data_IF_429722681149
#
_entry.id   IF_429722681149
#
_cell.length_a   1.000
_cell.length_b   1.000
_cell.length_c   1.000
_cell.angle_alpha   90.00
_cell.angle_beta   90.00
_cell.angle_gamma   90.00
#
_symmetry.space_group_name_H-M   'P 1'
#
loop_
_entity.id
_entity.type
_entity.pdbx_description
1 polymer ?
#
# COMPACT_ATOMS: atom_id res chain seq x y z
N UNK A 1 2.02 22.82 -19.57
CA UNK A 1 0.76 23.38 -19.74
C UNK A 1 -0.08 23.64 -20.69
N UNK A 2 -1.42 23.27 -20.44
CA UNK A 2 -2.58 22.98 -21.54
C UNK A 2 -2.07 24.34 -22.85
N UNK A 3 -2.66 23.45 -24.12
CA UNK A 3 -3.00 24.26 -25.04
C UNK A 3 -4.08 23.69 -26.00
N UNK A 4 -4.72 24.64 -27.15
CA UNK A 4 -5.75 23.77 -27.58
C UNK A 4 -5.96 25.28 -28.79
N UNK A 5 -6.50 24.60 -29.66
CA UNK A 5 -7.23 25.54 -30.56
C UNK A 5 -8.09 26.62 -30.22
N UNK A 6 -8.30 27.82 -30.64
CA UNK A 6 -8.90 28.80 -30.67
C UNK A 6 -10.81 28.27 -29.84
N UNK A 7 -11.03 27.60 -30.66
CA UNK A 7 -12.19 26.61 -30.35
C UNK A 7 -11.95 25.36 -29.83
N UNK A 8 -12.73 25.35 -29.37
CA UNK A 8 -12.92 22.98 -28.70
C UNK A 8 -14.02 22.64 -28.53
N UNK A 9 -14.80 23.22 -29.20
CA UNK A 9 -16.83 23.27 -28.86
C UNK A 9 -16.98 21.25 -29.31
N UNK A 10 -16.48 20.88 -30.74
CA UNK A 10 -16.58 19.93 -31.36
C UNK A 10 -15.81 19.05 -30.70
N UNK A 11 -14.40 19.30 -30.30
CA UNK A 11 -13.62 18.08 -29.72
C UNK A 11 -13.52 17.93 -28.39
N UNK A 12 -14.51 18.69 -27.69
CA UNK A 12 -14.87 19.06 -26.34
C UNK A 12 -16.08 17.45 -26.10
N UNK A 13 -17.13 18.11 -26.95
CA UNK A 13 -18.24 17.42 -27.28
C UNK A 13 -18.22 15.52 -27.78
N UNK A 14 -16.54 15.36 -28.48
CA UNK A 14 -16.66 14.05 -28.72
C UNK A 14 -15.86 13.78 -27.71
N UNK A 15 -15.06 14.28 -27.07
CA UNK A 15 -14.02 13.73 -26.27
C UNK A 15 -15.17 12.92 -24.75
N UNK A 16 -15.99 14.36 -24.61
CA UNK A 16 -16.75 13.35 -23.63
C UNK A 16 -17.80 12.73 -23.61
N UNK A 17 -18.66 12.14 -24.89
CA UNK A 17 -18.84 10.99 -25.73
C UNK A 17 -17.92 9.44 -25.76
N UNK A 18 -16.74 10.12 -25.78
CA UNK A 18 -15.27 9.11 -25.97
C UNK A 18 -15.41 8.47 -24.57
N UNK A 19 -15.57 9.72 -23.25
CA UNK A 19 -14.94 8.87 -22.28
C UNK A 19 -16.52 8.42 -21.49
N UNK A 20 -17.58 8.29 -22.00
CA UNK A 20 -18.69 7.95 -21.54
C UNK A 20 -18.61 6.81 -22.04
N UNK A 21 -17.62 5.86 -22.53
CA UNK A 21 -16.99 4.36 -23.10
C UNK A 21 -15.57 4.23 -22.76
N UNK A 22 -14.75 4.88 -22.34
CA UNK A 22 -13.50 4.53 -21.67
C UNK A 22 -13.74 3.94 -20.50
N UNK A 23 -12.60 2.85 -20.50
CA UNK A 23 -12.41 2.34 -19.60
C UNK A 23 -11.28 2.39 -19.02
N UNK A 24 -10.84 1.92 -17.24
CA UNK A 24 -9.05 1.96 -16.99
C UNK A 24 -8.78 0.46 -17.48
N UNK A 25 -7.91 0.96 -17.94
CA UNK A 25 -6.67 -0.07 -18.47
C UNK A 25 -6.52 -1.40 -17.25
N UNK A 26 -6.50 -2.87 -17.12
CA UNK A 26 -5.97 -3.76 -16.17
C UNK A 26 -4.34 -3.04 -16.02
N UNK A 27 -4.40 -3.04 -14.96
CA UNK A 27 -2.92 -3.10 -13.96
C UNK A 27 -1.87 -4.42 -13.51
N UNK A 28 -1.73 -5.21 -15.26
CA UNK A 28 -0.91 -6.28 -14.82
C UNK A 28 0.17 -6.30 -14.64
N UNK A 29 0.87 -4.89 -14.65
CA UNK A 29 2.77 -4.68 -14.16
C UNK A 29 2.38 -4.11 -12.81
N UNK A 30 3.75 -4.49 -11.95
CA UNK A 30 4.05 -4.28 -10.31
C UNK A 30 5.48 -3.80 -11.19
N UNK A 31 5.49 -1.88 -10.50
CA UNK A 31 6.94 -1.53 -10.33
C UNK A 31 7.16 -1.18 -8.19
N UNK A 32 8.60 -1.44 -8.18
CA UNK A 32 9.05 -0.92 -7.10
C UNK A 32 9.93 0.43 -7.11
N UNK A 33 9.47 1.33 -5.84
CA UNK A 33 10.09 2.54 -6.07
C UNK A 33 10.99 2.16 -4.73
N UNK A 34 12.60 2.21 -4.97
CA UNK A 34 13.67 2.27 -4.14
C UNK A 34 13.03 3.32 -3.28
N UNK A 35 13.59 2.82 -1.83
CA UNK A 35 13.40 3.76 -0.70
C UNK A 35 14.72 4.73 -0.54
N UNK A 36 14.40 6.05 -0.89
CA UNK A 36 16.11 7.11 -0.92
C UNK A 36 16.51 6.92 0.58
N UNK A 37 15.47 6.67 1.48
CA UNK A 37 16.11 6.75 3.24
C UNK A 37 15.83 5.13 3.61
N UNK A 38 17.06 4.27 4.00
CA UNK A 38 17.41 3.35 4.79
C UNK A 38 16.54 2.39 5.43
N UNK A 39 15.67 3.27 6.17
CA UNK A 39 14.79 2.91 6.77
C UNK A 39 13.81 2.85 6.73
N UNK A 40 12.94 3.01 5.39
CA UNK A 40 11.86 3.09 4.89
C UNK A 40 11.43 1.80 4.39
N UNK A 41 11.03 0.93 3.53
CA UNK A 41 10.35 0.21 2.73
C UNK A 41 10.51 0.44 1.24
N UNK A 42 10.50 -0.40 0.36
CA UNK A 42 10.34 -0.08 -0.76
C UNK A 42 8.82 0.27 -1.18
N UNK A 43 8.33 0.84 -2.03
CA UNK A 43 6.72 0.38 -1.95
C UNK A 43 6.73 0.25 -3.45
N UNK A 44 5.71 -0.65 -4.00
CA UNK A 44 5.26 -1.15 -4.87
C UNK A 44 4.02 -0.83 -5.35
N UNK A 45 3.64 -0.69 -6.35
CA UNK A 45 2.84 -0.23 -7.25
C UNK A 45 2.54 -1.02 -8.49
N UNK A 46 0.63 -1.20 -8.88
CA UNK A 46 0.50 -1.76 -9.99
C UNK A 46 0.30 -0.27 -10.59
N UNK A 47 0.48 -1.25 -12.33
CA UNK A 47 0.11 -0.04 -13.54
C UNK A 47 -0.18 -0.90 -14.64
N UNK A 48 -1.00 -0.24 -15.64
CA UNK A 48 -1.11 -0.91 -16.81
C UNK A 48 0.21 -0.37 -17.74
N UNK A 49 0.22 -1.17 -19.04
CA UNK A 49 1.42 -0.85 -20.17
C UNK A 49 0.67 -0.17 -20.81
N UNK A 50 1.78 0.45 -21.15
CA UNK A 50 1.46 1.61 -22.67
C UNK A 50 0.42 1.22 -23.46
N UNK A 51 0.92 -0.17 -23.87
CA UNK A 51 0.24 -0.97 -25.42
C UNK A 51 -1.49 -1.02 -24.60
N UNK A 52 -1.74 -1.10 -23.57
CA UNK A 52 -2.96 -2.31 -23.22
C UNK A 52 -3.85 -0.55 -23.21
N UNK A 53 -3.09 0.40 -22.60
CA UNK A 53 -4.11 1.83 -22.67
C UNK A 53 -4.25 2.14 -24.12
N UNK A 54 -3.34 2.02 -25.18
CA UNK A 54 -3.50 2.30 -26.49
C UNK A 54 -4.27 1.72 -27.19
N UNK A 55 -5.18 0.17 -26.90
CA UNK A 55 -5.40 -0.33 -27.33
C UNK A 55 -7.21 0.19 -26.64
N UNK A 56 -6.95 0.39 -25.69
CA UNK A 56 -8.51 1.15 -25.24
C UNK A 56 -8.67 2.18 -25.62
N UNK A 57 -7.84 3.63 -25.91
CA UNK A 57 -7.98 4.64 -26.48
C UNK A 57 -7.99 4.71 -27.72
N UNK A 58 -7.16 4.21 -28.53
CA UNK A 58 -7.43 4.45 -29.71
C UNK A 58 -8.93 3.58 -30.64
N UNK A 59 -9.67 2.70 -29.99
CA UNK A 59 -10.57 2.33 -30.47
C UNK A 59 -11.73 3.23 -30.25
N UNK A 60 -11.51 3.77 -28.81
CA UNK A 60 -13.02 4.65 -28.44
C UNK A 60 -12.76 6.02 -28.82
N UNK A 61 -11.45 6.78 -29.02
CA UNK A 61 -11.53 7.73 -29.63
C UNK A 61 -11.40 8.09 -31.14
N UNK A 62 -11.31 6.51 -31.72
CA UNK A 62 -11.04 7.12 -33.41
C UNK A 62 -12.81 7.00 -33.77
N UNK A 63 -13.60 5.83 -32.76
CA UNK A 63 -14.85 6.53 -33.18
C UNK A 63 -16.17 7.87 -33.09
N UNK A 64 -15.46 8.81 -32.34
CA UNK A 64 -15.69 9.55 -32.12
C UNK A 64 -14.69 10.82 -33.27
N UNK A 65 -13.84 11.01 -33.94
CA UNK A 65 -12.99 11.12 -35.06
C UNK A 65 -11.96 11.84 -34.51
N UNK A 66 -11.43 11.06 -33.22
CA UNK A 66 -10.35 11.89 -32.07
C UNK A 66 -9.11 11.09 -32.18
N UNK A 67 -8.27 11.76 -33.24
CA UNK A 67 -6.85 10.70 -33.21
C UNK A 67 -5.58 11.45 -32.09
N UNK A 68 -5.00 10.28 -31.31
CA UNK A 68 -3.83 11.18 -30.52
C UNK A 68 -2.72 10.65 -31.16
N UNK A 69 -2.12 11.88 -31.03
CA UNK A 69 -0.51 12.92 -31.40
C UNK A 69 0.39 12.20 -30.16
N UNK A 70 1.41 11.93 -30.49
CA UNK A 70 2.21 12.40 -29.40
C UNK A 70 4.00 12.41 -29.99
N UNK A 71 4.17 13.59 -29.89
CA UNK A 71 5.84 14.05 -30.50
C UNK A 71 6.55 14.24 -29.40
N UNK A 72 7.95 14.26 -29.36
CA UNK A 72 8.86 14.71 -28.61
C UNK A 72 9.90 15.43 -28.97
N UNK A 73 10.46 16.71 -28.58
CA UNK A 73 11.03 17.77 -28.39
C UNK A 73 12.51 17.49 -27.97
N UNK A 74 13.80 18.01 -27.95
CA UNK A 74 14.83 18.12 -27.29
C UNK A 74 14.99 19.76 -27.59
N UNK A 75 15.10 20.65 -26.17
CA UNK A 75 15.20 22.11 -26.10
C UNK A 75 16.18 22.42 -26.18
N UNK A 76 16.72 23.44 -27.00
CA UNK A 76 18.39 23.46 -27.44
C UNK A 76 19.02 24.02 -26.64
N UNK A 77 18.10 25.03 -25.74
CA UNK A 77 18.78 25.92 -24.65
C UNK A 77 18.96 25.27 -23.11
N UNK A 78 18.58 24.21 -22.82
CA UNK A 78 18.29 23.40 -21.57
C UNK A 78 19.06 21.87 -21.81
N UNK A 79 18.75 21.46 -23.19
CA UNK A 79 18.85 20.12 -23.42
C UNK A 79 17.45 19.29 -22.84
N UNK A 80 16.45 19.62 -22.39
CA UNK A 80 15.34 19.08 -21.79
C UNK A 80 14.58 18.79 -22.95
N UNK A 81 14.35 17.36 -22.70
CA UNK A 81 13.48 16.37 -23.52
C UNK A 81 11.94 16.88 -23.01
N UNK A 82 11.15 17.03 -23.87
CA UNK A 82 9.92 17.44 -23.89
C UNK A 82 8.87 16.87 -24.63
N UNK A 83 7.64 16.15 -24.22
CA UNK A 83 6.80 15.07 -24.48
C UNK A 83 5.41 16.21 -24.65
N UNK A 84 5.17 16.07 -26.12
CA UNK A 84 3.68 16.85 -26.25
C UNK A 84 2.63 15.69 -26.66
N UNK A 85 1.58 15.72 -26.05
CA UNK A 85 0.44 14.65 -26.23
C UNK A 85 -0.80 15.66 -26.80
N UNK A 86 -1.36 15.21 -27.91
CA UNK A 86 -2.35 16.20 -28.47
C UNK A 86 -3.55 15.21 -29.11
N UNK A 87 -4.48 15.61 -28.35
CA UNK A 87 -5.93 15.34 -28.95
C UNK A 87 -6.51 15.86 -30.16
N UNK A 88 -6.39 15.40 -31.37
CA UNK A 88 -6.69 15.76 -32.98
C UNK A 88 -8.27 15.63 -33.45
N UNK A 89 -9.37 16.55 -33.39
CA UNK A 89 -10.65 16.13 -34.32
C UNK A 89 -10.46 16.62 -35.88
N UNK A 90 -11.62 15.73 -36.02
CA UNK A 90 -11.67 16.06 -37.76
C UNK A 90 -11.98 16.81 -37.91
N UNK A 91 -12.59 17.99 -37.54
CA UNK A 91 -13.22 19.06 -37.36
C UNK A 91 -11.72 20.68 -37.46
N UNK A 92 -10.29 19.71 -37.37
CA UNK A 92 -9.23 20.69 -36.72
C UNK A 92 -9.00 20.98 -35.32
N UNK A 93 -10.11 21.02 -34.68
CA UNK A 93 -10.12 21.46 -33.27
C UNK A 93 -9.04 20.61 -32.45
N UNK A 94 -8.17 21.23 -30.96
CA UNK A 94 -7.13 20.21 -30.69
C UNK A 94 -7.43 20.70 -29.55
N UNK A 95 -6.69 19.98 -28.58
CA UNK A 95 -6.19 19.84 -27.40
C UNK A 95 -4.88 19.36 -27.01
N UNK A 96 -4.16 19.95 -26.05
CA UNK A 96 -2.72 19.36 -26.01
C UNK A 96 -2.01 19.63 -24.63
N UNK A 97 -1.17 18.56 -24.25
CA UNK A 97 -0.59 19.35 -23.07
C UNK A 97 1.41 18.79 -22.94
N UNK A 98 1.98 19.53 -22.83
CA UNK A 98 3.56 19.54 -22.78
C UNK A 98 3.67 19.24 -21.12
N UNK A 99 4.44 18.35 -21.48
CA UNK A 99 5.38 17.24 -20.22
C UNK A 99 6.83 17.19 -20.62
N UNK A 100 7.86 17.87 -19.47
CA UNK A 100 8.79 17.25 -19.08
C UNK A 100 9.20 16.20 -18.76
N UNK A 101 10.15 15.70 -19.70
CA UNK A 101 10.41 13.72 -19.85
C UNK A 101 11.81 13.99 -19.02
N UNK A 102 12.52 13.79 -19.21
CA UNK A 102 14.28 14.15 -18.36
C UNK A 102 15.50 15.16 -19.61
N UNK A 103 16.32 14.91 -18.51
CA UNK A 103 17.23 15.57 -19.02
C UNK A 103 18.13 15.33 -19.90
N UNK A 104 18.77 16.59 -20.90
CA UNK A 104 19.56 16.00 -22.60
C UNK A 104 20.23 15.20 -21.99
N UNK A 105 21.01 15.22 -20.29
CA UNK A 105 22.14 14.14 -20.29
C UNK A 105 21.85 12.91 -20.16
N UNK A 106 20.35 12.53 -19.88
CA UNK A 106 20.06 11.00 -20.07
C UNK A 106 20.22 10.45 -21.61
N UNK A 107 20.03 11.70 -22.39
CA UNK A 107 20.41 11.04 -23.92
C UNK A 107 21.52 10.21 -24.05
N UNK A 108 22.72 10.56 -22.98
CA UNK A 108 23.82 9.31 -23.28
C UNK A 108 23.15 8.03 -22.73
N UNK A 109 22.14 7.43 -22.07
CA UNK A 109 21.84 6.89 -21.59
C UNK A 109 20.38 6.08 -21.85
N UNK A 110 20.58 5.91 -23.29
CA UNK A 110 19.37 5.44 -24.54
C UNK A 110 18.21 4.40 -23.91
N UNK A 111 18.55 3.66 -22.81
CA UNK A 111 17.86 2.86 -22.23
C UNK A 111 16.86 3.45 -21.00
N UNK A 112 17.57 4.37 -20.43
CA UNK A 112 16.97 5.00 -19.17
C UNK A 112 16.28 6.27 -20.08
N UNK A 113 16.41 7.08 -21.12
CA UNK A 113 15.49 7.65 -21.95
C UNK A 113 14.31 6.66 -22.68
N UNK A 114 14.64 5.66 -23.12
CA UNK A 114 13.45 5.33 -23.08
C UNK A 114 12.31 4.28 -22.44
N UNK A 115 13.07 4.25 -21.25
CA UNK A 115 12.00 3.98 -20.28
C UNK A 115 11.37 5.45 -19.58
N UNK A 116 11.77 6.61 -19.63
CA UNK A 116 11.46 7.83 -19.03
C UNK A 116 9.82 8.32 -19.88
N UNK A 117 10.57 8.33 -21.64
CA UNK A 117 9.60 8.05 -22.56
C UNK A 117 8.41 7.46 -22.43
N UNK A 118 8.63 6.16 -22.14
CA UNK A 118 7.27 5.35 -21.94
C UNK A 118 6.40 5.28 -20.77
N UNK A 119 6.70 6.36 -19.55
CA UNK A 119 6.41 6.37 -18.42
C UNK A 119 5.71 7.66 -18.74
N UNK A 120 6.51 8.35 -18.98
CA UNK A 120 5.65 9.88 -19.74
C UNK A 120 5.08 9.84 -20.36
N UNK A 121 4.86 9.05 -21.87
CA UNK A 121 3.91 8.73 -22.72
C UNK A 121 2.72 7.93 -21.83
N UNK A 122 2.88 7.31 -20.86
CA UNK A 122 1.42 6.64 -20.13
C UNK A 122 1.24 8.05 -19.55
N UNK A 123 1.32 8.55 -18.50
CA UNK A 123 0.95 9.25 -18.08
C UNK A 123 0.22 10.80 -18.43
N UNK A 124 0.95 11.27 -19.35
CA UNK A 124 0.88 11.89 -21.02
C UNK A 124 -0.88 11.80 -21.08
N UNK A 125 -1.16 10.82 -21.75
CA UNK A 125 -2.03 10.45 -22.40
C UNK A 125 -3.03 10.22 -21.48
N UNK A 126 -3.04 9.07 -20.62
CA UNK A 126 -4.09 8.73 -19.73
C UNK A 126 -4.65 9.92 -19.04
N UNK A 127 -3.87 10.70 -18.59
CA UNK A 127 -4.39 12.36 -17.98
C UNK A 127 -5.03 12.68 -18.75
N UNK A 128 -4.83 13.15 -19.85
CA UNK A 128 -5.64 13.86 -21.41
C UNK A 128 -6.85 13.25 -21.68
N UNK A 129 -6.68 12.20 -21.46
CA UNK A 129 -8.15 11.11 -21.94
C UNK A 129 -9.38 10.62 -20.96
N UNK A 130 -8.55 11.00 -19.33
CA UNK A 130 -9.51 11.15 -17.88
C UNK A 130 -9.56 9.24 -17.76
N UNK A 131 -8.43 8.43 -17.79
CA UNK A 131 -8.36 7.42 -17.21
C UNK A 131 -7.23 6.91 -16.23
N UNK A 132 -7.65 5.94 -15.08
CA UNK A 132 -6.68 5.86 -14.13
C UNK A 132 -5.71 4.31 -14.40
N UNK A 133 -4.53 4.32 -15.27
CA UNK A 133 -3.45 3.51 -15.51
C UNK A 133 -2.94 2.69 -14.15
N UNK A 134 -2.96 3.35 -12.93
CA UNK A 134 -2.21 2.83 -11.68
C UNK A 134 -2.94 3.00 -10.36
N UNK A 135 -2.16 2.31 -9.38
CA UNK A 135 -3.30 2.32 -8.15
C UNK A 135 -3.14 3.97 -7.27
N UNK A 136 -4.04 4.12 -7.14
CA UNK A 136 -3.74 5.41 -6.59
C UNK A 136 -3.20 4.96 -4.52
N UNK A 137 -1.55 5.87 -4.84
CA UNK A 137 -1.05 4.84 -3.28
C UNK A 137 -1.24 5.94 -2.44
N UNK A 138 -2.03 7.07 -2.36
CA UNK A 138 -2.48 8.42 -1.84
C UNK A 138 -3.94 8.23 -1.59
N UNK A 139 -4.63 7.00 -1.87
CA UNK A 139 -6.08 7.19 -1.86
C UNK A 139 -6.30 6.06 -0.45
N UNK A 140 -7.08 6.69 0.34
CA UNK A 140 -7.46 6.07 1.65
C UNK A 140 -8.09 4.19 1.60
N UNK A 141 -7.39 3.62 2.15
CA UNK A 141 -8.11 2.43 1.31
C UNK A 141 -9.45 2.16 1.23
N UNK A 142 -10.28 2.03 0.26
CA UNK A 142 -11.79 2.33 0.18
C UNK A 142 -11.87 0.16 0.13
N UNK A 143 -13.03 0.15 1.30
CA UNK A 143 -12.68 -1.35 1.94
C UNK A 143 -14.24 -1.47 0.59
N UNK A 144 -13.36 -2.00 -0.53
CA UNK A 144 -14.66 -2.50 -1.59
C UNK A 144 -14.18 -3.90 -0.85
N UNK A 145 -15.20 -4.79 -0.98
CA UNK A 145 -15.03 -6.10 -1.38
C UNK A 145 -14.94 -7.20 -2.67
N UNK A 146 -13.69 -7.34 -2.89
CA UNK A 146 -13.30 -7.75 -4.67
C UNK A 146 -14.90 -8.40 -5.20
N UNK A 147 -15.14 -8.46 -6.13
CA UNK A 147 -16.60 -9.12 -6.88
C UNK A 147 -15.20 -10.39 -7.21
N UNK A 148 -15.87 -11.65 -6.89
CA UNK A 148 -15.22 -13.04 -6.93
C UNK A 148 -15.40 -13.53 -8.64
N UNK A 149 -14.37 -13.50 -9.34
CA UNK A 149 -14.14 -13.57 -10.73
C UNK A 149 -13.75 -14.82 -10.64
N UNK A 150 -14.55 -15.93 -11.46
CA UNK A 150 -13.89 -17.20 -11.67
C UNK A 150 -13.07 -17.59 -12.68
N UNK A 151 -11.91 -17.92 -12.04
CA UNK A 151 -10.60 -18.11 -13.19
C UNK A 151 -10.98 -19.15 -14.16
N UNK A 152 -10.36 -18.31 -15.37
CA UNK A 152 -10.67 -19.44 -16.58
C UNK A 152 -9.64 -21.00 -16.73
N UNK A 153 -10.37 -21.39 -16.87
CA UNK A 153 -10.27 -22.95 -17.64
C UNK A 153 -8.98 -22.93 -18.41
N UNK A 154 -7.90 -23.37 -18.74
CA UNK A 154 -6.88 -23.20 -19.76
C UNK A 154 -7.42 -24.69 -20.58
N UNK A 155 -7.14 -24.35 -21.95
CA UNK A 155 -7.35 -25.32 -22.91
C UNK A 155 -5.68 -26.18 -23.02
N UNK A 156 -5.80 -27.29 -23.20
CA UNK A 156 -4.54 -27.90 -24.46
C UNK A 156 -4.30 -27.73 -25.36
N UNK A 157 -2.98 -27.66 -25.84
CA UNK A 157 -2.09 -27.27 -27.56
C UNK A 157 -0.93 -26.55 -27.42
N UNK A 158 -0.46 -27.47 -28.32
CA UNK A 158 1.13 -27.54 -28.02
C UNK A 158 2.48 -26.33 -29.30
N UNK A 159 3.66 -26.22 -28.30
CA UNK A 159 4.45 -25.44 -28.36
C UNK A 159 5.00 -24.12 -30.02
N UNK A 160 5.25 -23.45 -28.63
CA UNK A 160 6.59 -22.50 -29.68
C UNK A 160 7.82 -21.65 -28.88
N UNK A 161 8.75 -22.02 -29.14
CA UNK A 161 9.82 -21.69 -28.57
C UNK A 161 10.27 -20.53 -27.82
N UNK A 162 11.51 -20.18 -27.09
CA UNK A 162 11.61 -19.15 -25.98
C UNK A 162 11.82 -17.81 -25.84
N UNK A 163 11.46 -17.15 -25.64
CA UNK A 163 11.94 -15.69 -24.62
C UNK A 163 12.30 -16.05 -23.61
N UNK A 164 14.19 -15.83 -23.64
CA UNK A 164 14.71 -15.92 -22.01
C UNK A 164 14.76 -14.44 -21.76
N UNK A 165 13.67 -14.16 -20.45
CA UNK A 165 13.38 -13.17 -19.42
C UNK A 165 13.47 -13.94 -18.17
N UNK A 166 15.04 -14.21 -17.88
CA UNK A 166 15.02 -14.43 -16.38
C UNK A 166 15.30 -12.81 -15.68
N UNK A 167 13.74 -13.37 -15.17
CA UNK A 167 14.02 -12.69 -13.34
C UNK A 167 15.00 -13.55 -12.76
N UNK A 168 15.38 -12.87 -12.09
CA UNK A 168 16.59 -13.35 -11.24
C UNK A 168 15.50 -13.64 -9.71
N UNK A 169 14.78 -14.93 -9.64
CA UNK A 169 14.28 -15.63 -8.77
C UNK A 169 15.39 -16.54 -8.18
N UNK A 170 16.03 -16.26 -7.23
CA UNK A 170 16.06 -17.12 -6.17
C UNK A 170 16.16 -18.69 -6.31
N UNK A 171 17.00 -19.67 -6.93
CA UNK A 171 16.89 -20.92 -7.27
C UNK A 171 15.82 -21.59 -6.15
N UNK A 172 15.16 -22.09 -6.25
CA UNK A 172 14.22 -23.31 -5.30
C UNK A 172 15.24 -24.18 -4.83
N UNK A 173 15.17 -24.72 -3.86
CA UNK A 173 16.44 -25.84 -3.51
C UNK A 173 15.65 -26.95 -3.71
N UNK A 174 16.94 -27.61 -4.08
CA UNK A 174 16.54 -28.98 -3.79
C UNK A 174 15.96 -30.03 -3.29
N UNK A 175 15.18 -31.09 -2.68
CA UNK A 175 14.57 -31.76 -1.41
C UNK A 175 14.91 -31.90 -0.65
N UNK A 176 16.14 -32.65 -0.78
CA UNK A 176 17.18 -31.94 0.71
C UNK A 176 18.25 -31.17 0.74
N UNK A 177 18.26 -30.55 0.37
CA UNK A 177 18.36 -28.92 0.79
C UNK A 177 17.46 -27.79 1.42
N UNK A 178 15.97 -27.75 0.83
CA UNK A 178 14.68 -28.03 1.38
C UNK A 178 14.83 -28.49 2.76
N UNK A 179 15.18 -29.53 3.10
CA UNK A 179 14.90 -30.22 4.32
C UNK A 179 15.57 -29.77 5.26
N UNK A 180 17.26 -29.52 4.77
CA UNK A 180 18.11 -29.13 5.82
C UNK A 180 18.06 -27.83 6.33
N UNK A 181 17.55 -26.92 5.28
CA UNK A 181 17.49 -25.53 5.63
C UNK A 181 16.03 -25.36 6.69
N UNK A 182 15.28 -26.07 6.11
CA UNK A 182 13.65 -26.17 7.03
C UNK A 182 14.17 -26.65 8.56
N UNK A 183 15.01 -27.48 8.91
CA UNK A 183 15.25 -28.10 10.03
C UNK A 183 15.94 -27.09 10.64
N UNK A 184 17.30 -26.21 10.36
CA UNK A 184 17.86 -25.27 10.78
C UNK A 184 16.80 -24.01 11.22
N UNK A 185 15.86 -23.98 10.52
CA UNK A 185 15.17 -22.90 10.39
C UNK A 185 14.30 -22.83 12.05
N UNK A 186 13.31 -24.34 11.61
CA UNK A 186 12.82 -25.04 13.13
C UNK A 186 14.08 -24.70 14.19
N UNK A 187 15.07 -25.43 14.65
CA UNK A 187 15.82 -25.19 15.47
C UNK A 187 16.14 -23.80 15.95
N UNK A 188 16.43 -23.06 14.90
CA UNK A 188 16.23 -21.55 14.85
C UNK A 188 15.64 -21.20 16.08
N UNK A 189 14.17 -21.08 15.81
CA UNK A 189 13.33 -20.97 16.04
C UNK A 189 12.69 -21.45 17.71
N UNK A 190 12.95 -22.56 17.32
CA UNK A 190 12.83 -23.19 18.73
C UNK A 190 13.88 -23.11 19.85
N UNK A 191 15.26 -22.62 19.68
CA UNK A 191 16.67 -21.88 20.80
C UNK A 191 16.47 -20.73 20.93
N UNK A 192 15.09 -19.38 20.39
CA UNK A 192 14.82 -18.32 20.51
C UNK A 192 13.91 -18.33 22.13
N UNK A 193 14.25 -18.70 23.72
CA UNK A 193 13.72 -19.08 24.47
C UNK A 193 13.70 -17.54 25.04
N UNK A 194 13.97 -16.37 24.98
CA UNK A 194 13.58 -15.26 25.42
C UNK A 194 12.94 -14.02 24.71
N UNK A 195 11.35 -13.71 24.39
CA UNK A 195 10.35 -13.00 24.23
C UNK A 195 11.13 -11.71 23.65
N UNK A 196 12.16 -11.29 22.65
CA UNK A 196 12.28 -10.03 21.93
C UNK A 196 12.82 -9.66 20.99
N UNK A 197 12.43 -11.34 20.13
CA UNK A 197 13.06 -11.14 18.53
C UNK A 197 12.34 -11.43 17.60
N UNK A 198 11.31 -12.45 17.76
CA UNK A 198 10.29 -13.01 16.34
C UNK A 198 10.21 -11.86 15.17
N UNK A 199 10.21 -10.61 15.32
CA UNK A 199 9.92 -9.91 14.28
C UNK A 199 11.58 -9.87 13.21
N UNK A 200 12.79 -9.81 14.37
CA UNK A 200 13.52 -9.72 13.22
C UNK A 200 14.39 -11.18 12.84
N UNK A 201 13.91 -11.88 13.92
CA UNK A 201 14.22 -13.36 12.95
C UNK A 201 13.26 -13.87 12.12
N UNK A 202 12.25 -13.35 11.98
CA UNK A 202 11.07 -13.15 10.40
C UNK A 202 11.67 -12.74 9.64
N UNK A 203 12.08 -11.58 9.74
CA UNK A 203 12.74 -10.36 8.58
C UNK A 203 13.86 -10.83 7.90
N UNK A 204 14.81 -11.51 8.64
CA UNK A 204 16.02 -12.32 8.40
C UNK A 204 15.85 -13.38 7.56
N UNK A 205 14.45 -14.22 8.12
CA UNK A 205 14.74 -15.45 7.35
C UNK A 205 13.50 -15.75 6.28
N UNK A 206 12.45 -14.81 6.21
CA UNK A 206 11.97 -14.62 5.43
C UNK A 206 12.43 -14.57 3.37
N UNK A 207 13.57 -14.19 3.35
CA UNK A 207 14.14 -14.28 2.12
C UNK A 207 14.43 -16.02 1.93
N UNK A 208 14.80 -16.31 3.24
CA UNK A 208 15.69 -18.11 3.36
C UNK A 208 14.29 -19.04 2.96
N UNK A 209 13.31 -18.61 3.87
CA UNK A 209 12.12 -19.41 3.32
C UNK A 209 11.43 -19.24 1.48
N UNK A 210 11.61 -18.41 0.83
CA UNK A 210 11.67 -18.01 -0.06
C UNK A 210 12.09 -19.17 -1.07
N UNK A 211 13.37 -20.01 -0.42
CA UNK A 211 14.12 -20.62 -1.36
C UNK A 211 14.03 -22.42 -1.15
N UNK A 212 12.87 -22.13 -0.28
CA UNK A 212 12.28 -23.96 0.19
C UNK A 212 11.17 -24.23 -0.84
N UNK A 213 11.38 -25.69 -0.77
CA UNK A 213 10.00 -26.04 -1.62
C UNK A 213 8.79 -25.64 -0.93
N UNK A 214 7.37 -25.54 -1.05
CA UNK A 214 6.45 -25.33 -0.70
C UNK A 214 5.87 -26.07 0.59
N UNK A 215 6.12 -27.21 0.82
CA UNK A 215 5.66 -28.33 2.00
C UNK A 215 6.53 -27.75 2.89
N UNK A 216 7.89 -27.40 2.64
CA UNK A 216 8.87 -26.97 3.56
C UNK A 216 8.81 -25.74 4.43
N UNK A 217 7.90 -24.79 3.22
CA UNK A 217 7.57 -23.60 3.76
C UNK A 217 6.94 -23.19 4.68
N UNK A 218 5.70 -24.38 4.47
CA UNK A 218 4.57 -24.52 4.94
C UNK A 218 4.70 -25.10 6.54
N UNK A 219 5.67 -25.60 6.82
CA UNK A 219 6.30 -26.26 8.22
C UNK A 219 6.68 -25.12 8.85
N UNK A 220 8.07 -24.31 7.99
CA UNK A 220 8.07 -22.74 8.98
C UNK A 220 7.16 -22.67 9.61
N UNK A 221 6.75 -21.92 8.53
CA UNK A 221 4.97 -20.84 8.94
C UNK A 221 4.42 -21.28 9.67
N UNK A 222 4.27 -22.72 9.97
CA UNK A 222 3.24 -23.12 11.33
C UNK A 222 3.47 -23.23 12.57
N UNK A 223 4.92 -23.24 12.66
CA UNK A 223 5.89 -23.36 13.32
C UNK A 223 6.21 -21.66 14.06
N UNK A 224 6.20 -21.13 13.25
CA UNK A 224 6.49 -19.57 13.72
C UNK A 224 5.41 -19.01 14.27
N UNK A 225 3.65 -19.42 13.43
CA UNK A 225 2.73 -18.65 14.09
C UNK A 225 2.62 -19.02 15.69
N UNK A 226 2.44 -20.81 15.59
CA UNK A 226 2.36 -21.29 16.88
C UNK A 226 3.55 -20.44 18.15
N UNK A 227 4.65 -20.54 17.94
CA UNK A 227 5.40 -19.48 18.68
C UNK A 227 4.44 -18.02 19.02
N UNK A 228 4.01 -17.51 17.88
CA UNK A 228 3.41 -16.31 18.16
C UNK A 228 2.41 -16.03 18.90
N UNK A 229 1.28 -17.11 18.79
CA UNK A 229 0.45 -17.10 19.69
C UNK A 229 0.57 -17.71 21.11
N UNK A 230 2.02 -18.33 21.50
CA UNK A 230 2.31 -18.96 22.09
C UNK A 230 3.24 -17.62 23.49
N UNK A 231 3.60 -16.64 22.60
CA UNK A 231 3.99 -15.16 23.31
C UNK A 231 2.63 -14.02 23.29
N UNK A 232 1.81 -14.28 22.57
CA UNK A 232 0.48 -13.56 22.69
C UNK A 232 -0.67 -13.79 24.32
N UNK A 233 0.16 -15.04 24.53
CA UNK A 233 -0.99 -15.72 25.92
C UNK A 233 -0.21 -15.56 26.94
N UNK A 234 0.01 -14.49 28.21
CA UNK A 234 1.13 -14.27 29.15
C UNK A 234 -0.07 -14.79 30.03
N UNK A 235 -0.23 -15.94 30.39
CA UNK A 235 -0.73 -16.62 32.00
C UNK A 235 -1.17 -18.32 31.70
N UNK A 236 -0.80 -19.12 31.99
CA UNK A 236 -0.62 -20.19 32.85
C UNK A 236 0.79 -21.16 33.43
N UNK A 237 1.02 -19.98 34.06
CA UNK A 237 2.28 -21.43 34.95
C UNK A 237 1.82 -20.54 36.47
N UNK A 238 1.28 -21.80 37.22
CA UNK A 238 1.48 -21.49 38.68
C UNK A 238 1.42 -22.97 39.26
N UNK A 239 2.07 -23.50 39.68
CA UNK A 239 2.20 -25.37 40.52
C UNK A 239 1.33 -25.28 41.20
N UNK A 240 0.95 -26.62 41.84
CA UNK A 240 1.46 -27.21 42.62
C UNK A 240 -0.13 -28.65 42.78
N UNK A 241 0.46 -30.00 43.14
CA UNK A 241 0.36 -30.81 43.97
C UNK A 241 -0.70 -31.66 44.29
N UNK A 242 -0.86 -33.21 43.40
CA UNK A 242 -1.42 -34.50 43.48
C UNK A 242 -3.09 -34.33 44.50
N UNK A 243 -3.29 -36.25 44.21
CA UNK A 243 -4.43 -36.55 43.70
C UNK A 243 -5.06 -37.35 44.53
N UNK A 244 -6.00 -38.72 44.17
CA UNK A 244 -6.90 -38.74 42.91
C UNK A 244 -8.17 -39.44 43.50
N UNK A 245 -9.06 -40.50 42.49
CA UNK A 245 -10.00 -41.32 42.03
C UNK A 245 -11.42 -40.55 42.88
N UNK A 246 -12.68 -41.27 42.50
CA UNK A 246 -13.46 -42.15 41.74
C UNK A 246 -14.76 -42.15 40.96
N UNK A 247 -14.39 -43.37 40.14
CA UNK A 247 -16.19 -44.04 39.66
C UNK A 247 -16.94 -43.12 38.77
N UNK A 248 -16.87 -43.92 37.15
CA UNK A 248 -17.69 -44.54 36.57
C UNK A 248 -18.41 -45.06 36.53
N UNK A 249 -19.32 -46.01 36.17
CA UNK A 249 -20.29 -45.76 34.94
C UNK A 249 -21.45 -45.80 34.93
N UNK A 250 -22.00 -45.38 33.42
CA UNK A 250 -23.14 -46.46 32.76
C UNK A 250 -24.66 -46.14 32.77
N UNK A 251 -25.07 -45.92 32.13
CA UNK A 251 -26.45 -46.76 31.69
C UNK A 251 -26.62 -46.12 30.42
N UNK A 252 -27.00 -47.02 29.35
CA UNK A 252 -27.50 -46.73 28.05
C UNK A 252 -28.89 -47.60 27.96
N UNK A 253 -29.77 -48.29 27.61
CA UNK A 253 -30.16 -48.63 26.16
C UNK A 253 -31.31 -48.15 25.32
N UNK A 254 -30.73 -48.10 23.70
CA UNK A 254 -31.39 -49.47 23.16
C UNK A 254 -32.55 -49.13 22.68
N UNK A 255 -33.24 -48.83 21.69
CA UNK A 255 -33.63 -49.29 20.13
C UNK A 255 -34.17 -47.95 19.43
N UNK A 256 -33.93 -48.02 18.05
CA UNK A 256 -34.88 -48.66 17.20
C UNK A 256 -35.82 -48.37 16.45
N UNK A 257 -36.58 -47.54 15.54
CA UNK A 257 -36.31 -47.45 14.37
C UNK A 257 -37.26 -46.21 13.63
N UNK A 258 -36.76 -45.94 12.48
CA UNK A 258 -37.54 -45.00 11.51
C UNK A 258 -37.27 -44.08 10.65
N UNK A 259 -36.77 -44.10 9.78
CA UNK A 259 -36.60 -43.86 8.07
C UNK A 259 -35.72 -42.11 8.10
N UNK A 260 -34.57 -42.18 7.39
CA UNK A 260 -34.07 -41.68 6.15
C UNK A 260 -34.30 -39.96 6.05
N UNK A 261 -33.68 -38.95 5.88
CA UNK A 261 -32.79 -38.49 5.18
C UNK A 261 -31.09 -37.81 5.19
N UNK A 262 -30.80 -37.97 4.20
CA UNK A 262 -29.17 -37.80 4.14
C UNK A 262 -28.64 -36.08 4.00
N UNK A 263 -27.84 -35.79 4.63
CA UNK A 263 -27.04 -35.03 4.73
C UNK A 263 -25.38 -34.97 5.08
N UNK A 264 -24.87 -35.11 4.26
CA UNK A 264 -22.82 -35.32 4.86
C UNK A 264 -22.49 -33.86 5.21
N UNK A 265 -22.65 -33.64 6.89
CA UNK A 265 -21.54 -32.86 6.99
C UNK A 265 -20.12 -33.52 6.41
N UNK A 266 -19.63 -32.25 5.79
CA UNK A 266 -18.39 -32.23 5.18
C UNK A 266 -17.46 -31.35 6.07
N UNK A 267 -16.98 -31.96 7.06
CA UNK A 267 -15.56 -31.61 8.07
C UNK A 267 -15.23 -30.21 7.58
N UNK A 268 -15.16 -28.98 7.63
CA UNK A 268 -14.42 -27.60 7.63
C UNK A 268 -13.03 -27.58 8.48
N UNK A 269 -11.77 -28.22 7.25
CA UNK A 269 -10.15 -28.16 8.36
C UNK A 269 -10.12 -26.64 8.19
N UNK A 270 -9.88 -26.07 9.17
CA UNK A 270 -8.94 -24.83 9.38
C UNK A 270 -7.87 -24.69 8.72
N UNK A 271 -7.90 -24.13 7.20
CA UNK A 271 -6.36 -23.08 6.56
C UNK A 271 -5.66 -22.71 7.64
N UNK A 272 -4.35 -22.96 7.92
CA UNK A 272 -3.65 -22.11 8.38
C UNK A 272 -3.26 -20.72 7.91
N UNK A 273 -3.48 -19.73 8.56
CA UNK A 273 -3.27 -18.16 8.41
C UNK A 273 -1.95 -17.96 7.49
N UNK A 274 -1.58 -17.32 6.21
CA UNK A 274 -0.72 -16.94 5.84
C UNK A 274 -0.25 -15.46 6.49
N UNK A 275 0.67 -15.21 6.66
CA UNK A 275 1.39 -14.02 7.59
C UNK A 275 0.89 -12.92 6.85
N UNK A 276 -0.22 -12.24 6.94
CA UNK A 276 -0.21 -11.03 7.11
C UNK A 276 0.55 -10.32 8.04
N UNK A 277 1.05 -8.88 7.54
CA UNK A 277 2.03 -7.97 8.53
C UNK A 277 0.36 -7.83 9.62
N UNK A 278 1.69 -7.69 10.76
CA UNK A 278 0.69 -7.38 12.08
C UNK A 278 -0.11 -5.48 11.71
N UNK A 279 -1.81 -5.73 11.72
CA UNK A 279 -2.30 -4.37 11.50
C UNK A 279 -1.79 -3.50 12.87
N UNK A 280 -1.33 -2.45 12.10
CA UNK A 280 -1.24 -1.10 12.81
C UNK A 280 -2.38 -0.76 13.60
N UNK A 281 -2.56 -0.53 15.11
CA UNK A 281 -3.41 -0.30 15.97
C UNK A 281 -4.23 1.26 14.60
N UNK A 282 -5.33 1.17 14.64
CA UNK A 282 -6.15 2.52 13.96
C UNK A 282 -6.05 3.64 14.61
N UNK A 283 -5.68 4.68 13.78
CA UNK A 283 -5.21 6.38 14.36
C UNK A 283 -6.40 6.60 15.08
N UNK A 284 -5.76 6.99 16.43
CA UNK A 284 -6.68 7.92 17.57
C UNK A 284 -7.20 9.37 16.41
N UNK A 285 -8.58 9.45 16.84
CA UNK A 285 -9.21 10.80 16.39
C UNK A 285 -10.08 10.98 17.49
N UNK A 286 -10.26 12.22 17.57
CA UNK A 286 -11.11 12.61 18.58
C UNK A 286 -11.26 14.29 18.23
N UNK A 287 -12.41 14.61 17.98
CA UNK A 287 -13.00 16.02 17.79
C UNK A 287 -13.49 16.60 19.14
N UNK A 288 -13.70 15.88 20.28
CA UNK A 288 -13.50 16.59 21.39
C UNK A 288 -12.19 16.80 21.98
N UNK A 289 -11.02 16.21 21.83
CA UNK A 289 -9.94 16.70 21.79
C UNK A 289 -9.10 17.70 21.09
N UNK A 290 -9.57 18.06 19.72
CA UNK A 290 -9.29 18.81 18.76
C UNK A 290 -9.96 20.23 19.58
N UNK A 291 -11.53 20.54 19.49
CA UNK A 291 -12.17 21.55 20.52
C UNK A 291 -11.14 21.77 21.83
N UNK A 292 -10.72 20.71 23.24
CA UNK A 292 -10.15 21.30 23.74
C UNK A 292 -8.79 21.74 23.44
N UNK A 293 -8.01 21.44 22.52
CA UNK A 293 -6.78 22.05 22.20
C UNK A 293 -7.01 23.55 21.93
N UNK A 294 -8.41 23.72 21.12
CA UNK A 294 -8.30 25.13 20.64
C UNK A 294 -8.26 25.82 22.05
N UNK A 295 -9.41 25.93 22.75
CA UNK A 295 -9.57 26.29 24.13
C UNK A 295 -8.24 26.78 24.58
N UNK A 296 -6.83 26.70 24.55
CA UNK A 296 -5.60 26.39 25.23
C UNK A 296 -5.33 27.73 24.80
N UNK A 297 -3.90 28.40 25.18
CA UNK A 297 -3.28 29.39 25.02
C UNK A 297 -2.25 28.68 24.29
N UNK A 298 -2.16 29.77 22.87
CA UNK A 298 -0.42 29.03 22.15
C UNK A 298 0.36 28.55 22.99
N UNK A 299 1.41 27.34 22.41
CA UNK A 299 1.98 27.24 23.53
C UNK A 299 3.29 28.12 23.58
N UNK A 300 3.83 29.04 22.49
CA UNK A 300 4.73 30.10 22.43
C UNK A 300 4.49 31.27 22.97
N UNK A 301 3.42 32.12 22.79
CA UNK A 301 2.95 33.43 23.13
C UNK A 301 2.15 33.06 24.07
N UNK A 302 1.46 32.52 24.47
CA UNK A 302 0.41 32.05 25.47
C UNK A 302 -1.04 32.88 25.35
N UNK A 303 -0.74 33.73 23.96
CA UNK A 303 -2.51 34.52 23.63
C UNK A 303 -3.18 33.15 23.09
N UNK A 304 -4.72 33.43 23.03
CA UNK A 304 -5.67 33.29 22.23
C UNK A 304 -6.92 34.10 21.41
N UNK A 305 -6.93 33.74 20.21
CA UNK A 305 -7.41 32.36 20.14
C UNK A 305 -6.15 31.52 19.42
N UNK A 306 -6.05 29.95 19.58
CA UNK A 306 -5.49 28.69 19.04
C UNK A 306 -6.09 27.97 18.03
N UNK A 307 -5.20 27.62 17.33
CA UNK A 307 -5.24 26.52 16.41
C UNK A 307 -4.56 24.84 16.70
N UNK A 308 -5.19 23.73 16.77
CA UNK A 308 -4.39 22.48 16.88
C UNK A 308 -3.57 22.54 15.59
N UNK A 309 -2.24 22.22 16.18
CA UNK A 309 -1.60 21.98 14.97
C UNK A 309 -0.95 20.03 15.52
N UNK A 310 -0.92 19.73 14.73
CA UNK A 310 -0.48 18.20 14.24
C UNK A 310 0.90 18.46 14.25
N UNK A 311 1.66 17.75 15.45
CA UNK A 311 3.19 17.45 15.08
C UNK A 311 3.45 16.19 14.11
N UNK A 312 3.94 16.90 12.73
CA UNK A 312 3.95 15.62 11.93
C UNK A 312 5.17 14.48 11.85
N UNK A 313 6.06 14.91 13.07
CA UNK A 313 7.50 14.33 13.38
C UNK A 313 6.94 13.41 14.78
N UNK A 314 5.71 13.19 15.14
CA UNK A 314 5.83 12.65 16.01
C UNK A 314 5.24 11.01 15.68
N UNK A 315 4.83 10.52 14.70
CA UNK A 315 4.71 9.26 13.69
C UNK A 315 5.26 9.41 12.56
N UNK A 316 5.41 8.45 12.15
CA UNK A 316 6.07 8.01 10.65
C UNK A 316 5.01 8.47 9.75
N UNK A 317 5.36 8.89 8.77
CA UNK A 317 4.68 9.64 7.90
C UNK A 317 4.17 8.45 6.98
N UNK A 318 2.73 7.53 7.13
CA UNK A 318 2.03 7.22 5.72
C UNK A 318 1.73 7.42 5.06
N UNK A 319 2.04 7.63 3.61
CA UNK A 319 1.10 8.74 2.50
C UNK A 319 -0.54 8.42 2.82
N UNK A 320 -0.98 9.70 2.98
CA UNK A 320 -2.33 10.27 2.74
C UNK A 320 -2.74 10.48 4.61
N UNK A 321 -2.34 9.94 5.29
CA UNK A 321 -2.82 9.89 7.03
C UNK A 321 -1.78 10.97 7.92
N UNK A 322 -2.83 11.76 8.23
CA UNK A 322 -2.77 12.61 9.43
C UNK A 322 -1.74 12.27 10.54
N UNK A 323 -1.13 12.66 11.28
CA UNK A 323 -0.57 12.50 12.95
C UNK A 323 -2.20 12.01 13.72
N UNK A 324 -1.62 11.31 14.33
CA UNK A 324 -2.27 10.98 15.41
C UNK A 324 -3.31 12.24 15.90
N UNK A 325 -4.26 12.67 16.30
CA UNK A 325 -4.75 13.43 17.37
C UNK A 325 -4.32 13.52 18.88
N UNK A 326 -4.26 12.82 19.36
CA UNK A 326 -2.87 12.99 19.80
C UNK A 326 -1.47 13.70 20.28
N UNK A 327 -0.90 14.14 19.24
CA UNK A 327 -0.15 14.38 18.85
C UNK A 327 -0.30 15.98 18.95
N UNK A 328 -1.30 16.65 19.16
CA UNK A 328 -1.82 17.91 18.80
C UNK A 328 -1.29 19.29 19.64
N UNK A 329 -0.76 20.29 19.49
CA UNK A 329 -0.54 21.35 20.25
C UNK A 329 -1.23 22.64 20.17
N UNK A 330 -1.51 23.49 21.15
CA UNK A 330 -2.09 24.76 20.51
C UNK A 330 -1.18 25.63 20.10
N UNK A 331 -1.89 26.53 18.80
CA UNK A 331 -0.83 27.24 18.07
C UNK A 331 -1.45 28.49 17.55
N UNK A 332 -1.39 29.92 17.73
CA UNK A 332 -2.06 30.77 17.92
C UNK A 332 -1.64 31.21 15.56
N UNK A 333 -2.26 32.03 15.03
CA UNK A 333 -2.48 32.10 13.57
C UNK A 333 -0.98 32.54 13.32
N UNK A 334 -0.25 33.66 14.09
CA UNK A 334 0.75 33.73 13.50
C UNK A 334 1.89 32.60 13.87
N UNK A 335 2.08 32.29 14.82
CA UNK A 335 3.16 31.20 15.21
C UNK A 335 2.75 29.57 14.33
N UNK A 336 1.49 29.49 13.88
CA UNK A 336 1.11 28.34 12.97
C UNK A 336 1.45 28.79 11.80
N UNK A 337 1.32 29.91 11.00
CA UNK A 337 1.63 30.35 9.73
C UNK A 337 3.11 30.27 10.09
N UNK A 338 4.07 30.82 10.46
CA UNK A 338 5.62 31.06 10.97
C UNK A 338 6.46 29.74 10.69
N UNK A 339 5.60 28.55 11.17
CA UNK A 339 6.08 27.55 11.36
C UNK A 339 6.33 26.49 10.29
N UNK A 340 4.69 26.45 9.87
CA UNK A 340 4.83 26.17 8.17
C UNK A 340 5.47 26.89 7.16
N UNK A 341 5.89 28.19 7.44
CA UNK A 341 6.73 28.94 6.83
C UNK A 341 7.96 28.01 6.60
N UNK A 342 8.77 27.82 7.58
CA UNK A 342 9.98 27.51 8.43
C UNK A 342 10.09 26.76 7.69
N UNK A 343 9.26 25.58 7.16
CA UNK A 343 9.25 24.22 6.72
C UNK A 343 9.79 22.81 7.50
N UNK A 344 10.75 23.25 8.05
CA UNK A 344 11.11 22.25 8.89
C UNK A 344 10.51 22.56 10.36
N UNK A 345 9.63 22.07 10.61
CA UNK A 345 9.23 21.68 12.02
C UNK A 345 10.14 21.08 13.02
N UNK A 346 10.13 20.22 12.79
CA UNK A 346 11.58 19.92 14.37
C UNK A 346 12.47 21.19 14.62
N UNK A 347 12.92 21.73 13.49
CA UNK A 347 14.45 22.39 13.76
C UNK A 347 13.36 23.92 14.45
N UNK A 348 12.44 24.09 13.66
CA UNK A 348 11.30 25.36 14.63
C UNK A 348 11.48 25.49 15.57
N UNK A 349 10.75 23.65 16.46
CA UNK A 349 10.66 23.84 17.74
C UNK A 349 11.34 23.97 18.52
N UNK A 350 13.22 23.56 17.93
CA UNK A 350 14.34 23.75 18.92
C UNK A 350 14.24 24.91 18.95
N UNK A 351 14.36 25.94 17.49
CA UNK A 351 14.68 27.28 17.58
C UNK A 351 13.60 27.94 18.92
N UNK A 352 12.27 27.92 18.91
CA UNK A 352 11.78 28.39 20.04
C UNK A 352 12.06 27.86 21.50
N UNK A 353 12.59 26.52 21.45
CA UNK A 353 13.26 26.39 22.71
C UNK A 353 11.73 25.71 23.47
N UNK A 354 11.13 25.10 22.86
CA UNK A 354 10.10 24.25 23.17
C UNK A 354 9.97 22.75 22.55
N UNK A 355 10.17 22.13 23.71
CA UNK A 355 9.74 20.46 23.62
C UNK A 355 7.95 19.82 23.09
N UNK A 356 7.51 20.35 22.16
CA UNK A 356 6.04 19.74 22.02
C UNK A 356 5.68 18.55 22.02
N UNK A 357 6.03 17.31 22.25
CA UNK A 357 5.85 16.15 22.44
C UNK A 357 5.48 15.97 23.55
N UNK A 358 5.82 15.95 25.03
CA UNK A 358 5.30 16.27 26.23
C UNK A 358 4.39 16.84 26.41
N UNK A 359 4.03 18.14 25.90
CA UNK A 359 3.30 19.52 25.99
C UNK A 359 1.39 18.09 25.29
N UNK A 360 1.93 17.57 23.97
CA UNK A 360 0.69 17.16 23.54
C UNK A 360 0.29 15.97 24.49
N UNK A 361 1.09 15.09 24.88
CA UNK A 361 1.18 13.76 25.57
C UNK A 361 -0.06 14.48 26.73
N UNK A 362 0.85 15.44 27.63
CA UNK A 362 -0.18 16.15 28.19
C UNK A 362 -1.90 17.10 28.59
N UNK A 363 -2.23 17.26 27.52
CA UNK A 363 -2.90 17.60 26.72
C UNK A 363 -3.87 16.74 26.29
N UNK A 364 -3.48 15.46 25.79
CA UNK A 364 -4.30 14.22 25.52
C UNK A 364 -4.60 13.18 26.86
N UNK A 365 -3.92 13.75 27.95
CA UNK A 365 -4.21 12.96 29.39
C UNK A 365 -5.73 13.51 30.16
N UNK A 366 -4.94 14.97 29.23
CA UNK A 366 -6.39 16.17 30.86
C UNK A 366 -7.48 16.17 29.77
N UNK A 367 -7.54 15.78 28.47
CA UNK A 367 -8.56 15.57 27.26
C UNK A 367 -9.78 14.88 28.19
N UNK A 368 -10.93 15.37 27.48
CA UNK A 368 -12.11 14.54 27.61
C UNK A 368 -12.79 13.42 27.02
N UNK A 369 -11.45 12.93 26.30
CA UNK A 369 -11.51 11.46 25.73
C UNK A 369 -11.56 10.31 26.63
N UNK A 370 -10.57 10.80 28.10
CA UNK A 370 -10.91 9.61 28.65
C UNK A 370 -11.77 9.47 29.55
N UNK A 371 -12.50 10.30 29.64
CA UNK A 371 -14.09 10.32 30.30
C UNK A 371 -15.24 8.94 29.66
N UNK A 372 -14.54 8.79 28.45
CA UNK A 372 -15.77 7.71 27.78
C UNK A 372 -14.74 6.75 27.53
N UNK A 373 -13.40 6.41 28.62
CA UNK A 373 -13.01 5.09 28.61
C UNK A 373 -12.62 4.16 29.82
N UNK A 374 -13.38 4.91 30.67
CA UNK A 374 -13.11 4.63 32.19
C UNK A 374 -14.85 4.31 32.58
#
# INVERSE_FOLDING_TARGET
>A
MHQSSERIGTIAAALARAQAQLTNPEKSLTAVIQSPFPRESDRTFRYASLASGLDIVRKTLSQQEIATIQTTRIEADTGQIRLTTMLAHSSGEWISSDWPVCAGKETEAPHRMGAALTYARRYALFTLVGIAGEDDLDAPDLVVPAPTVPLPQAPHGPKGKPTNTKLNRMPTLDSRQSAEVRDRLLSELHNQAQSENLLAWAKLNLPIKNTLQAPDAAAVEAAYQSRLEEVASPEASGDQDSPPADRLPTLRPITRNGLSSEVAEGEVTPSPPALAFPKELPRKRSKAHLMFVREQPCLVCKQSPSDPHHLKFAQPKTLGRKVDDEFTVPLCRSHHRELHRHGNEKTWWTNVQISPLPVARKLWESSPVQRLLG
#
